data_IF_304010011653
#
_entry.id   IF_304010011653
#
_cell.length_a   1.000
_cell.length_b   1.000
_cell.length_c   1.000
_cell.angle_alpha   90.00
_cell.angle_beta   90.00
_cell.angle_gamma   90.00
#
_symmetry.space_group_name_H-M   'P 1'
#
loop_
_entity.id
_entity.type
_entity.pdbx_description
1 polymer ?
#
# COMPACT_ATOMS: atom_id res chain seq x y z
N UNK A 1 23.43 -6.05 -10.38
CA UNK A 1 21.81 -6.76 -10.39
C UNK A 1 20.91 -6.57 -8.87
N UNK A 2 20.00 -5.25 -8.65
CA UNK A 2 19.51 -4.88 -7.32
C UNK A 2 18.28 -6.31 -7.23
N UNK A 3 18.85 -6.35 -5.94
CA UNK A 3 17.57 -7.76 -5.46
C UNK A 3 17.32 -7.17 -3.99
N UNK A 4 15.78 -6.77 -3.62
CA UNK A 4 15.71 -6.39 -2.05
C UNK A 4 16.07 -7.58 -1.08
N UNK A 5 16.77 -7.39 -0.80
CA UNK A 5 17.21 -8.13 0.62
C UNK A 5 16.43 -7.95 2.20
N UNK A 6 15.34 -7.58 2.18
CA UNK A 6 14.12 -6.68 2.97
C UNK A 6 12.84 -6.70 2.77
N UNK A 7 12.04 -7.43 3.23
CA UNK A 7 10.77 -7.29 3.64
C UNK A 7 9.50 -7.39 4.58
N UNK A 8 8.88 -6.73 4.28
CA UNK A 8 7.78 -6.30 6.03
C UNK A 8 6.56 -6.72 5.28
N UNK A 9 5.96 -7.16 6.18
CA UNK A 9 3.98 -7.10 6.26
C UNK A 9 3.41 -5.88 6.57
N UNK A 10 2.78 -5.04 5.93
CA UNK A 10 1.67 -4.18 6.87
C UNK A 10 0.25 -4.62 6.45
N UNK A 11 -1.18 -3.82 6.74
CA UNK A 11 -2.36 -4.43 6.08
C UNK A 11 -2.83 -2.56 6.55
N UNK A 12 -3.93 -2.61 5.99
CA UNK A 12 -4.88 -1.53 6.05
C UNK A 12 -6.54 -1.89 5.20
N UNK A 13 -7.11 -0.89 6.18
CA UNK A 13 -8.69 -0.82 6.08
C UNK A 13 -9.11 0.72 5.90
N UNK A 14 -9.28 0.53 4.79
CA UNK A 14 -10.18 2.27 3.89
C UNK A 14 -11.87 2.03 3.94
N UNK A 15 -12.51 3.00 4.34
CA UNK A 15 -13.79 2.70 4.13
C UNK A 15 -14.43 4.70 3.08
N UNK A 16 -14.88 4.33 2.20
CA UNK A 16 -14.90 5.24 1.58
C UNK A 16 -16.30 4.77 0.54
N UNK A 17 -17.13 6.01 -0.23
CA UNK A 17 -17.99 5.50 -1.04
C UNK A 17 -16.83 5.26 -2.31
N UNK A 18 -16.37 5.90 -3.02
CA UNK A 18 -15.52 5.87 -4.00
C UNK A 18 -14.32 4.93 -3.47
N UNK A 19 -14.29 3.92 -4.82
CA UNK A 19 -13.24 2.91 -4.72
C UNK A 19 -11.42 3.29 -4.83
N UNK A 20 -10.78 4.41 -5.46
CA UNK A 20 -9.64 5.31 -5.13
C UNK A 20 -10.04 5.36 -4.20
N UNK A 21 -10.64 6.43 -3.16
CA UNK A 21 -10.02 6.70 -1.88
C UNK A 21 -10.31 5.86 -0.88
N UNK A 22 -11.03 4.53 -0.89
CA UNK A 22 -11.23 3.09 0.05
C UNK A 22 -9.88 3.00 0.26
N UNK A 23 -9.41 2.82 -1.03
CA UNK A 23 -7.92 2.28 -1.58
C UNK A 23 -6.78 3.09 -0.82
N UNK A 24 -6.59 4.56 -0.84
CA UNK A 24 -5.73 5.70 -0.40
C UNK A 24 -5.96 5.49 0.90
N UNK A 25 -6.95 5.28 1.60
CA UNK A 25 -7.42 5.55 3.08
C UNK A 25 -7.00 3.97 3.59
N UNK A 26 -6.83 3.14 2.71
CA UNK A 26 -6.40 1.43 3.38
C UNK A 26 -4.60 2.08 3.22
N UNK A 27 -4.12 2.30 2.29
CA UNK A 27 -2.49 2.73 2.30
C UNK A 27 -2.20 3.72 3.19
N UNK A 28 -2.77 4.33 3.66
CA UNK A 28 -2.30 5.79 4.72
C UNK A 28 -2.55 4.93 6.14
N UNK A 29 -3.58 4.06 6.89
CA UNK A 29 -3.77 3.55 7.37
C UNK A 29 -2.69 1.91 7.92
N UNK A 30 -1.98 1.57 6.53
CA UNK A 30 -1.08 0.60 6.62
C UNK A 30 0.46 1.82 6.23
N UNK A 31 0.60 2.66 6.51
CA UNK A 31 1.54 3.43 6.80
C UNK A 31 2.53 3.19 5.33
N UNK A 32 1.97 3.04 4.30
CA UNK A 32 2.81 2.58 3.04
C UNK A 32 2.39 3.76 1.81
N UNK A 33 1.29 4.60 2.12
CA UNK A 33 0.56 5.45 1.27
C UNK A 33 1.80 6.92 0.55
N UNK A 34 2.53 7.03 0.82
CA UNK A 34 3.72 7.84 0.61
C UNK A 34 4.56 7.29 -0.44
N UNK A 35 4.74 6.01 -0.48
CA UNK A 35 5.43 5.22 -1.70
C UNK A 35 4.50 4.51 -2.97
N UNK A 36 5.40 4.81 -4.29
CA UNK A 36 4.89 4.86 -5.61
C UNK A 36 5.07 2.77 -5.36
N UNK A 37 3.78 2.40 -5.14
CA UNK A 37 3.25 0.89 -5.33
C UNK A 37 3.52 0.34 -6.64
N UNK A 38 4.70 -0.65 -6.85
CA UNK A 38 4.84 -1.93 -8.16
C UNK A 38 4.21 -2.52 -7.51
N UNK A 39 3.37 -3.32 -8.94
CA UNK A 39 2.80 -5.09 -8.59
C UNK A 39 4.11 -5.63 -9.15
N UNK A 40 4.31 -6.57 -8.14
CA UNK A 40 5.33 -7.68 -8.79
C UNK A 40 4.26 -9.52 -8.62
N UNK A 41 4.73 -9.70 -10.19
CA UNK A 41 3.44 -11.19 -10.24
C UNK A 41 4.36 -11.48 -12.07
#
# INVERSE_FOLDING_TARGET
>A
MFVPTKCFFTKGVGVHKDKLASFELALRQAGIEKYNLVYVS
#
